data_IF_572267308148
#
_entry.id   IF_572267308148
#
_cell.length_a   1.000
_cell.length_b   1.000
_cell.length_c   1.000
_cell.angle_alpha   90.00
_cell.angle_beta   90.00
_cell.angle_gamma   90.00
#
_symmetry.space_group_name_H-M   'P 1'
#
loop_
_entity.id
_entity.type
_entity.pdbx_description
1 polymer ?
#
# COMPACT_ATOMS: atom_id res chain seq x y z
N UNK A 1 -16.66 3.85 -4.32
CA UNK A 1 -16.48 5.19 -3.75
C UNK A 1 -14.74 5.55 -3.09
N UNK A 2 -14.34 4.28 -2.30
CA UNK A 2 -13.17 4.43 -1.89
C UNK A 2 -11.93 4.46 -2.68
N UNK A 3 -11.86 4.12 -3.37
CA UNK A 3 -10.90 4.02 -4.53
C UNK A 3 -10.74 5.51 -5.21
N UNK A 4 -11.79 6.32 -5.63
CA UNK A 4 -11.97 6.98 -5.85
C UNK A 4 -10.96 8.43 -5.16
N UNK A 5 -11.66 7.94 -3.44
CA UNK A 5 -11.28 9.12 -2.73
C UNK A 5 -9.70 9.47 -2.08
N UNK A 6 -9.11 7.66 -2.76
CA UNK A 6 -7.79 7.77 -2.67
C UNK A 6 -6.78 8.37 -3.49
N UNK A 7 -7.62 8.25 -4.89
CA UNK A 7 -7.30 8.55 -5.75
C UNK A 7 -7.08 10.07 -6.00
N UNK A 8 -8.10 11.09 -5.89
CA UNK A 8 -8.16 12.08 -5.25
C UNK A 8 -7.17 12.90 -4.18
N UNK A 9 -6.55 11.92 -3.59
CA UNK A 9 -5.88 12.26 -2.29
C UNK A 9 -4.63 12.00 -2.82
N UNK A 10 -4.24 11.21 -3.93
CA UNK A 10 -2.76 11.24 -4.30
C UNK A 10 -2.89 12.23 -5.24
N UNK A 11 -3.60 12.83 -5.89
CA UNK A 11 -3.21 13.92 -6.65
C UNK A 11 -2.98 15.41 -6.13
N UNK A 12 -3.96 15.61 -5.05
CA UNK A 12 -3.96 16.52 -3.82
C UNK A 12 -2.27 16.71 -3.02
N UNK A 13 -2.37 15.42 -2.81
CA UNK A 13 -0.70 15.56 -1.98
C UNK A 13 0.60 15.55 -2.90
N UNK A 14 0.45 15.06 -4.58
CA UNK A 14 1.02 15.68 -5.12
C UNK A 14 1.36 16.62 -5.99
N UNK A 15 0.16 17.88 -5.62
CA UNK A 15 0.35 19.12 -6.07
C UNK A 15 0.66 19.78 -5.25
N UNK A 16 0.55 19.24 -3.74
CA UNK A 16 1.16 20.26 -2.72
C UNK A 16 2.84 19.30 -2.00
N UNK A 17 3.07 18.62 -3.44
CA UNK A 17 4.73 18.23 -2.77
C UNK A 17 4.46 17.34 -1.58
N UNK A 18 3.88 16.79 -1.21
CA UNK A 18 3.46 16.48 0.41
C UNK A 18 3.74 14.98 -0.34
N UNK A 19 4.80 14.68 -0.16
CA UNK A 19 5.46 13.20 -0.32
C UNK A 19 5.04 12.06 0.68
N UNK A 20 4.80 12.49 2.10
CA UNK A 20 4.28 11.79 3.20
C UNK A 20 2.94 11.48 3.31
N UNK A 21 2.30 12.36 2.92
CA UNK A 21 0.53 12.04 2.37
C UNK A 21 0.61 11.48 1.27
N UNK A 22 1.21 11.53 0.22
CA UNK A 22 1.60 10.01 -0.98
C UNK A 22 1.74 8.66 -0.75
N UNK A 23 2.74 8.73 0.17
CA UNK A 23 2.84 7.53 0.63
C UNK A 23 2.07 7.25 1.73
N UNK A 24 1.01 7.82 2.40
CA UNK A 24 -0.04 7.39 3.46
C UNK A 24 -1.14 7.27 2.81
N UNK A 25 -1.40 7.68 1.22
CA UNK A 25 -2.70 7.60 0.44
C UNK A 25 -2.19 6.08 -0.40
N UNK A 26 -1.04 6.06 -0.81
CA UNK A 26 -0.47 4.79 -0.94
C UNK A 26 -1.12 3.43 -0.92
N UNK A 27 -0.37 3.66 0.62
CA UNK A 27 -0.44 2.70 1.45
C UNK A 27 -2.07 2.24 1.81
N UNK A 28 -2.66 3.05 2.13
CA UNK A 28 -4.21 2.71 2.20
C UNK A 28 -4.92 2.13 0.65
N UNK A 29 -4.32 2.45 -0.42
CA UNK A 29 -5.17 2.45 -1.69
C UNK A 29 -4.30 0.70 -2.02
N UNK A 30 -3.28 0.47 -1.54
CA UNK A 30 -2.76 -0.92 -1.90
C UNK A 30 -3.57 -1.98 -0.66
N UNK A 31 -3.60 -1.51 0.68
CA UNK A 31 -4.79 -2.46 1.80
C UNK A 31 -5.57 -2.40 0.79
N UNK A 32 -6.60 -1.96 0.32
CA UNK A 32 -7.67 -1.60 -0.20
C UNK A 32 -7.85 -2.75 -1.55
N UNK A 33 -6.83 -2.38 -1.98
CA UNK A 33 -6.43 -3.59 -3.40
C UNK A 33 -6.12 -5.06 -2.92
N UNK A 34 -5.35 -5.02 -2.16
CA UNK A 34 -5.24 -6.50 -1.18
C UNK A 34 -6.06 -7.44 -0.55
N UNK A 35 -7.58 -6.44 -0.34
CA UNK A 35 -8.94 -7.36 -0.05
C UNK A 35 -9.47 -7.51 -1.64
N UNK A 36 -9.49 -6.61 -2.27
CA UNK A 36 -9.69 -7.25 -3.38
C UNK A 36 -9.22 -8.14 -4.48
N UNK A 37 -8.36 -8.50 -4.02
CA UNK A 37 -7.31 -9.84 -4.57
C UNK A 37 -6.65 -9.01 -5.74
N UNK A 38 -6.18 -7.94 -5.58
CA UNK A 38 -5.88 -7.09 -6.72
C UNK A 38 -4.27 -7.02 -6.17
N UNK A 39 -3.60 -7.97 -5.21
CA UNK A 39 -2.61 -7.32 -4.69
C UNK A 39 -0.90 -6.68 -6.33
N UNK A 40 -1.15 -7.48 -7.11
CA UNK A 40 -0.23 -6.84 -8.10
C UNK A 40 -0.06 -5.24 -8.52
N UNK A 41 -1.52 -4.88 -8.81
CA UNK A 41 -1.47 -3.25 -8.85
C UNK A 41 -1.27 -2.57 -7.78
N UNK A 42 -1.67 -3.54 -6.38
CA UNK A 42 -0.94 -2.81 -5.01
C UNK A 42 0.17 -2.14 -5.01
N UNK A 43 1.14 -4.19 -5.40
CA UNK A 43 2.45 -3.81 -5.21
C UNK A 43 3.28 -2.86 -6.14
N UNK A 44 2.31 -2.74 -7.42
CA UNK A 44 3.07 -1.88 -8.57
C UNK A 44 3.26 -0.52 -8.15
N UNK A 45 1.81 -0.16 -7.66
CA UNK A 45 1.82 1.28 -7.05
C UNK A 45 2.52 2.02 -5.80
N UNK A 46 2.74 1.05 -4.75
CA UNK A 46 3.20 1.21 -3.85
C UNK A 46 4.82 1.47 -3.87
N UNK A 47 5.17 0.58 -4.75
CA UNK A 47 6.50 0.73 -5.28
C UNK A 47 6.89 1.52 -5.89
N UNK A 48 5.89 2.22 -6.57
CA UNK A 48 6.82 3.17 -7.34
C UNK A 48 6.30 4.26 -6.49
N UNK A 49 5.79 4.78 -5.89
CA UNK A 49 5.69 5.85 -4.94
C UNK A 49 6.84 5.54 -4.30
N UNK A 50 7.30 4.12 -3.44
CA UNK A 50 8.74 3.88 -2.54
C UNK A 50 9.65 4.41 -3.41
N UNK A 51 9.57 4.25 -4.49
CA UNK A 51 11.38 4.28 -5.47
C UNK A 51 11.14 5.81 -4.95
N UNK A 52 10.89 7.15 -5.14
CA UNK A 52 10.58 8.27 -5.00
C UNK A 52 10.97 9.23 -3.86
N UNK A 53 11.03 7.82 -2.83
CA UNK A 53 11.69 8.48 -1.40
C UNK A 53 13.01 7.19 -1.79
N UNK A 54 13.63 6.82 -2.24
CA UNK A 54 14.73 5.76 -1.42
C UNK A 54 16.16 6.78 -1.63
N UNK A 55 15.73 8.08 -2.34
CA UNK A 55 17.11 9.13 -1.58
C UNK A 55 16.53 9.81 -0.36
N UNK A 56 17.06 9.29 1.13
CA UNK A 56 17.47 10.22 1.88
C UNK A 56 16.22 10.01 3.14
N UNK A 57 15.46 9.66 3.32
CA UNK A 57 14.22 9.35 4.65
C UNK A 57 14.53 8.27 5.25
N UNK A 58 14.72 7.86 6.30
CA UNK A 58 14.33 6.41 7.42
C UNK A 58 13.43 6.75 7.83
N UNK A 59 12.00 7.20 7.46
CA UNK A 59 10.79 7.47 8.11
C UNK A 59 9.99 6.52 8.46
N UNK A 60 9.62 6.28 9.54
CA UNK A 60 8.34 5.20 10.13
C UNK A 60 7.52 4.99 8.66
N UNK A 61 6.98 5.93 7.90
CA UNK A 61 6.27 5.53 6.99
C UNK A 61 6.61 4.41 5.70
N UNK A 62 8.59 4.95 5.57
CA UNK A 62 8.96 3.92 4.51
C UNK A 62 9.26 2.60 5.42
N UNK A 63 9.79 2.59 6.71
CA UNK A 63 9.43 1.31 7.21
C UNK A 63 8.22 0.47 6.85
N UNK A 64 6.88 1.04 7.45
CA UNK A 64 5.53 0.60 7.00
C UNK A 64 5.27 0.29 5.96
N UNK A 65 5.97 1.26 4.72
CA UNK A 65 5.40 1.05 3.47
C UNK A 65 6.49 -0.23 2.60
N UNK A 66 7.75 -0.13 3.22
CA UNK A 66 8.53 -1.77 2.72
C UNK A 66 7.95 -2.60 3.09
N UNK A 67 7.24 -2.77 4.89
CA UNK A 67 6.43 -4.06 5.59
C UNK A 67 5.54 -4.57 4.89
N UNK A 68 4.22 -3.51 4.04
CA UNK A 68 3.67 -3.37 3.34
C UNK A 68 3.47 -4.39 1.99
N UNK A 69 5.04 -3.99 1.15
CA UNK A 69 4.83 -4.58 -0.33
C UNK A 69 5.57 -5.75 0.32
N UNK A 70 6.23 -5.92 1.28
CA UNK A 70 6.83 -7.49 1.58
C UNK A 70 5.33 -8.40 2.06
N UNK A 71 4.18 -8.13 2.84
CA UNK A 71 3.22 -8.42 2.77
C UNK A 71 2.20 -8.68 1.57
N UNK A 72 2.51 -7.87 0.77
CA UNK A 72 1.93 -8.19 -0.64
C UNK A 72 2.92 -9.17 -1.35
N UNK A 73 4.17 -9.14 -1.18
CA UNK A 73 4.93 -10.31 -2.40
C UNK A 73 4.36 -11.34 -1.33
N UNK A 74 4.32 -11.84 0.06
CA UNK A 74 3.38 -12.83 0.37
C UNK A 74 2.61 -13.14 0.84
N UNK A 75 1.63 -12.65 0.16
CA UNK A 75 -0.02 -12.82 0.20
C UNK A 75 -0.53 -14.10 -1.25
N UNK A 76 0.60 -14.54 -1.88
CA UNK A 76 0.83 -15.75 -2.76
C UNK A 76 0.94 -17.00 -2.14
N UNK A 77 1.28 -16.87 -0.55
CA UNK A 77 1.43 -17.95 0.06
C UNK A 77 0.26 -18.27 0.93
N UNK A 78 -0.55 -17.71 1.78
CA UNK A 78 -1.68 -17.35 2.39
C UNK A 78 -2.56 -17.67 1.54
N UNK A 79 -3.46 -18.73 0.94
CA UNK A 79 -4.47 -19.12 0.73
C UNK A 79 -4.49 -20.31 0.61
N UNK A 80 -4.64 -20.97 2.48
CA UNK A 80 -5.06 -22.26 3.07
C UNK A 80 -4.17 -22.37 4.34
N UNK A 81 -4.96 -21.76 5.70
CA UNK A 81 -5.27 -22.34 6.82
C UNK A 81 -5.64 -21.11 7.57
N UNK A 82 -7.37 -21.25 7.77
CA UNK A 82 -7.67 -21.13 9.17
C UNK A 82 -9.36 -20.75 8.94
N UNK A 83 -10.14 -21.87 8.78
CA UNK A 83 -11.29 -22.37 8.76
C UNK A 83 -11.76 -23.52 9.20
N UNK A 84 -10.95 -23.26 10.48
CA UNK A 84 -11.82 -24.78 11.75
C UNK A 84 -11.22 -24.57 13.01
N UNK A 85 -12.44 -23.89 13.87
CA UNK A 85 -13.81 -24.38 14.09
C UNK A 85 -14.37 -23.42 15.31
N UNK A 86 -15.88 -23.48 14.98
CA UNK A 86 -16.78 -23.16 16.20
C UNK A 86 -16.89 -24.33 16.69
N UNK A 87 -16.56 -23.92 18.05
CA UNK A 87 -16.91 -24.58 19.44
C UNK A 87 -17.25 -23.93 20.57
#
# INVERSE_FOLDING_TARGET
EAEACFHNALEIARGQQAKSLELRAAMSLARLWQRQDKVGDARQLLNDVFAWFAEGFDTADLRDARALLDELGETKKVGINETRAAE
#
